data_IF_957008078396
#
_entry.id   IF_957008078396
#
_cell.length_a   1.000
_cell.length_b   1.000
_cell.length_c   1.000
_cell.angle_alpha   90.00
_cell.angle_beta   90.00
_cell.angle_gamma   90.00
#
_symmetry.space_group_name_H-M   'P 1'
#
loop_
_entity.id
_entity.type
_entity.pdbx_description
1 polymer ?
#
# COMPACT_ATOMS: atom_id res chain seq x y z
N UNK A 1 -2.86 4.38 28.73
CA UNK A 1 -2.16 4.24 27.38
C UNK A 1 -3.04 4.25 25.64
N UNK A 2 -2.97 5.22 25.24
CA UNK A 2 -3.72 5.35 24.59
C UNK A 2 -3.83 4.71 22.96
N UNK A 3 -4.83 3.72 22.84
CA UNK A 3 -5.04 2.47 22.17
C UNK A 3 -4.90 3.31 20.72
N UNK A 4 -3.84 2.79 20.30
CA UNK A 4 -3.68 3.34 18.53
C UNK A 4 -4.72 2.76 18.03
N UNK A 5 -5.21 3.37 17.18
CA UNK A 5 -6.60 3.83 15.80
C UNK A 5 -5.60 3.22 14.77
N UNK A 6 -5.86 2.22 14.55
CA UNK A 6 -5.46 1.74 12.82
C UNK A 6 -6.55 2.12 12.21
N UNK A 7 -6.29 2.69 11.17
CA UNK A 7 -6.96 3.48 9.95
C UNK A 7 -6.58 3.10 9.26
N UNK A 8 -7.67 2.34 7.92
CA UNK A 8 -7.51 1.89 6.58
C UNK A 8 -7.81 2.95 5.43
N UNK A 9 -7.41 3.61 4.27
CA UNK A 9 -7.90 4.25 3.59
C UNK A 9 -7.58 3.40 2.22
N UNK A 10 -8.58 3.44 1.33
CA UNK A 10 -8.66 2.95 0.04
C UNK A 10 -9.11 3.64 -1.01
N UNK A 11 -8.76 3.45 -2.46
CA UNK A 11 -9.15 4.19 -3.80
C UNK A 11 -10.74 3.54 -3.78
N UNK A 12 -10.80 4.78 -4.90
CA UNK A 12 -12.66 3.95 -4.87
C UNK A 12 -12.84 2.34 -5.06
N UNK A 13 -12.17 2.21 -6.05
CA UNK A 13 -11.98 0.45 -6.37
C UNK A 13 -11.17 -0.80 -5.11
N UNK A 14 -11.60 0.13 -4.08
CA UNK A 14 -11.53 -0.99 -2.92
C UNK A 14 -10.57 -1.64 -2.43
N UNK A 15 -9.15 -0.84 -3.10
CA UNK A 15 -7.97 -1.67 -3.23
C UNK A 15 -7.31 -0.71 -2.30
N UNK A 16 -6.40 -1.23 -1.11
CA UNK A 16 -5.75 -0.53 0.28
C UNK A 16 -5.10 0.30 -0.49
N UNK A 17 -5.20 1.75 -0.12
CA UNK A 17 -4.13 2.92 -0.21
C UNK A 17 -3.31 2.85 1.07
N UNK A 18 -3.61 3.04 1.90
CA UNK A 18 -2.63 3.43 3.45
C UNK A 18 -3.27 2.78 4.69
N UNK A 19 -2.29 2.45 5.49
CA UNK A 19 -2.39 2.11 6.86
C UNK A 19 -1.66 3.17 7.69
N UNK A 20 -2.60 3.62 8.30
CA UNK A 20 -2.28 5.16 9.51
C UNK A 20 -2.52 4.69 11.17
N UNK A 21 -1.92 4.67 12.06
CA UNK A 21 -1.93 4.56 13.27
C UNK A 21 -1.56 6.40 14.05
N UNK A 22 -2.65 6.84 15.07
CA UNK A 22 -2.24 8.05 15.48
C UNK A 22 -2.23 9.06 14.53
N UNK A 23 -2.78 9.26 13.26
CA UNK A 23 -2.41 9.93 12.05
C UNK A 23 -1.19 10.04 11.08
N UNK A 24 -0.33 9.40 11.86
CA UNK A 24 0.81 8.56 11.19
C UNK A 24 0.64 7.75 9.59
N UNK A 25 0.65 7.97 8.40
CA UNK A 25 0.82 6.92 7.32
C UNK A 25 2.27 6.12 7.57
N UNK A 26 1.63 4.37 8.10
CA UNK A 26 2.81 3.48 8.45
C UNK A 26 3.09 2.71 7.27
N UNK A 27 2.47 2.41 6.06
CA UNK A 27 2.60 2.28 4.82
C UNK A 27 1.27 2.26 3.55
N UNK A 28 1.80 2.56 2.66
CA UNK A 28 1.29 3.15 1.26
C UNK A 28 1.30 2.10 0.53
N UNK A 29 0.60 1.89 -0.72
CA UNK A 29 0.34 1.19 -1.68
C UNK A 29 -0.23 1.89 -2.85
N UNK A 30 0.33 1.17 -4.26
CA UNK A 30 0.03 1.81 -5.80
C UNK A 30 -0.46 0.40 -6.43
N UNK A 31 -1.05 0.48 -7.05
CA UNK A 31 -1.74 -0.35 -8.09
C UNK A 31 -1.47 -0.17 -9.72
N UNK A 32 -1.12 -0.82 -10.38
CA UNK A 32 -1.57 -1.07 -12.15
C UNK A 32 -2.85 -0.66 -12.19
N UNK A 33 -3.63 -0.70 -14.09
CA UNK A 33 -4.41 -0.42 -14.17
C UNK A 33 -5.58 -1.90 -13.67
N UNK A 34 -4.55 -3.03 -13.33
CA UNK A 34 -5.36 -4.37 -13.85
C UNK A 34 -5.52 -4.60 -11.97
N UNK A 35 -5.32 -3.80 -10.88
CA UNK A 35 -5.14 -3.86 -9.64
C UNK A 35 -3.85 -4.71 -9.13
N UNK A 36 -2.85 -4.56 -9.62
CA UNK A 36 -1.32 -5.38 -9.17
C UNK A 36 -0.53 -4.38 -8.47
N UNK A 37 -0.22 -4.62 -7.06
CA UNK A 37 0.22 -3.76 -6.47
C UNK A 37 1.81 -3.79 -7.39
N UNK A 38 2.10 -2.12 -8.03
CA UNK A 38 3.55 -2.09 -8.10
C UNK A 38 4.15 -1.37 -7.53
N UNK A 39 3.71 -0.71 -6.12
CA UNK A 39 4.85 0.16 -5.17
C UNK A 39 4.02 0.12 -4.11
N UNK A 40 5.10 -0.31 -2.98
CA UNK A 40 4.58 -0.32 -1.27
C UNK A 40 6.00 0.81 -0.62
N UNK A 41 5.55 1.71 -0.03
CA UNK A 41 6.18 2.51 0.89
C UNK A 41 5.99 2.32 2.65
N UNK A 42 7.23 2.23 2.90
CA UNK A 42 6.85 2.21 4.43
C UNK A 42 6.63 3.08 5.11
N UNK A 43 6.66 3.42 6.89
CA UNK A 43 7.28 4.47 7.87
C UNK A 43 8.72 4.72 7.59
N UNK A 44 9.42 4.23 7.18
CA UNK A 44 10.76 4.88 6.87
C UNK A 44 11.51 5.73 5.53
N UNK A 45 10.00 5.65 4.55
CA UNK A 45 10.22 6.17 3.46
C UNK A 45 10.79 5.13 2.70
N UNK A 46 10.90 4.06 2.69
CA UNK A 46 11.79 2.87 2.12
C UNK A 46 10.69 2.60 0.93
N UNK A 47 10.93 2.50 -0.39
CA UNK A 47 10.23 2.01 -0.99
C UNK A 47 10.44 0.56 -1.97
N UNK A 48 9.92 0.01 -2.16
CA UNK A 48 9.86 -1.93 -2.63
C UNK A 48 8.59 -1.81 -3.46
N UNK A 49 9.61 -1.53 -4.95
CA UNK A 49 8.70 -1.25 -6.43
C UNK A 49 8.56 -3.06 -6.74
N UNK A 50 7.27 -3.18 -7.26
CA UNK A 50 7.18 -4.88 -8.03
C UNK A 50 6.86 -4.52 -9.70
N UNK A 51 7.44 -5.53 -9.92
CA UNK A 51 7.47 -5.80 -11.93
C UNK A 51 6.36 -6.95 -11.86
N UNK A 52 5.78 -6.98 -13.14
CA UNK A 52 5.02 -8.60 -13.17
C UNK A 52 5.77 -8.79 -15.02
N UNK A 53 5.58 -9.99 -15.11
CA UNK A 53 6.05 -10.71 -16.54
C UNK A 53 4.64 -10.51 -17.22
N UNK A 54 4.64 -11.01 -18.42
CA UNK A 54 3.54 -10.91 -19.27
C UNK A 54 2.90 -11.54 -18.92
N UNK A 55 2.71 -12.90 -17.67
CA UNK A 55 2.03 -13.75 -17.12
C UNK A 55 1.30 -13.45 -16.42
N UNK A 56 1.45 -12.36 -15.52
CA UNK A 56 1.22 -11.35 -14.27
C UNK A 56 1.83 -12.29 -13.08
N UNK A 57 2.68 -12.73 -13.61
CA UNK A 57 4.13 -13.38 -12.39
C UNK A 57 4.62 -12.26 -11.87
N UNK A 58 5.22 -12.23 -10.83
CA UNK A 58 6.13 -11.56 -10.34
C UNK A 58 7.49 -11.37 -10.57
N UNK A 59 8.18 -10.55 -11.58
CA UNK A 59 9.17 -10.50 -11.84
C UNK A 59 11.17 -10.74 -11.31
#
# INVERSE_FOLDING_TARGET
MKKGCLKHRYYPGGLLREKKASGRTLMSYTYDLDGKKISQRDLTGKSTGYAYNRNGMLS
#
